data_IF_443715371912
#
_entry.id   IF_443715371912
#
_cell.length_a   1.000
_cell.length_b   1.000
_cell.length_c   1.000
_cell.angle_alpha   90.00
_cell.angle_beta   90.00
_cell.angle_gamma   90.00
#
_symmetry.space_group_name_H-M   'P 1'
#
loop_
_entity.id
_entity.type
_entity.pdbx_description
1 polymer ?
#
# COMPACT_ATOMS: atom_id res chain seq x y z
N UNK A 1 28.08 -28.72 10.99
CA UNK A 1 27.07 -27.81 10.41
C UNK A 1 27.59 -27.08 9.38
N UNK A 2 27.48 -27.13 8.25
CA UNK A 2 28.19 -26.33 7.16
C UNK A 2 27.01 -24.34 7.72
N UNK A 3 28.43 -23.26 7.70
CA UNK A 3 27.14 -21.81 8.20
C UNK A 3 27.89 -20.78 7.05
N UNK A 4 27.19 -20.68 6.05
CA UNK A 4 27.00 -19.49 5.09
C UNK A 4 26.95 -17.84 6.09
N UNK A 5 27.89 -17.22 5.45
CA UNK A 5 27.24 -15.60 5.45
C UNK A 5 26.63 -15.38 4.68
N UNK A 6 25.28 -14.72 5.31
CA UNK A 6 24.44 -13.63 4.39
C UNK A 6 25.11 -12.81 3.44
N UNK A 7 24.81 -12.82 2.72
CA UNK A 7 25.53 -11.54 1.46
C UNK A 7 25.03 -10.62 1.82
N UNK A 8 23.69 -10.25 2.27
CA UNK A 8 22.82 -8.85 2.76
C UNK A 8 23.59 -7.97 3.86
N UNK A 9 23.62 -8.89 5.10
CA UNK A 9 23.66 -8.42 6.68
C UNK A 9 24.59 -9.24 7.41
N UNK A 10 25.65 -10.55 6.78
CA UNK A 10 26.70 -11.18 7.04
C UNK A 10 26.47 -11.74 8.24
N UNK A 11 25.30 -11.79 8.82
CA UNK A 11 25.32 -12.52 10.18
C UNK A 11 25.08 -13.92 9.15
N UNK A 12 25.49 -15.43 10.20
CA UNK A 12 25.64 -16.60 9.99
C UNK A 12 24.47 -17.45 9.65
N UNK A 13 24.38 -18.35 9.05
CA UNK A 13 22.64 -18.39 8.44
C UNK A 13 23.80 -20.23 8.01
N UNK A 14 22.79 -21.16 8.85
CA UNK A 14 22.77 -22.24 8.09
C UNK A 14 22.48 -22.94 6.70
N UNK A 15 23.45 -23.24 5.81
CA UNK A 15 23.67 -23.82 4.56
C UNK A 15 22.44 -24.17 4.17
N UNK A 16 20.98 -24.89 4.76
CA UNK A 16 20.07 -25.60 4.71
C UNK A 16 18.61 -24.25 4.43
N UNK A 17 19.00 -23.00 4.85
CA UNK A 17 17.65 -21.57 5.08
C UNK A 17 17.86 -21.76 4.06
N UNK A 18 16.33 -20.87 3.08
CA UNK A 18 16.17 -20.30 2.18
C UNK A 18 16.18 -19.14 2.03
N UNK A 19 15.71 -18.59 3.42
CA UNK A 19 15.59 -16.58 4.04
C UNK A 19 16.79 -16.78 5.14
N UNK A 20 17.49 -15.56 4.85
CA UNK A 20 17.96 -15.18 6.41
C UNK A 20 16.95 -14.89 7.57
N UNK A 21 17.09 -15.27 8.54
CA UNK A 21 16.41 -15.13 9.79
C UNK A 21 16.70 -13.50 10.26
N UNK A 22 17.34 -12.66 10.35
CA UNK A 22 18.07 -11.55 10.57
C UNK A 22 17.51 -10.38 9.51
N UNK A 23 17.74 -10.56 8.91
CA UNK A 23 17.21 -9.66 7.45
C UNK A 23 16.02 -9.87 6.43
N UNK A 24 15.61 -11.47 6.19
CA UNK A 24 14.77 -11.67 5.60
C UNK A 24 15.09 -12.17 4.14
N UNK A 25 16.52 -11.90 3.50
CA UNK A 25 16.78 -12.03 2.50
C UNK A 25 16.97 -13.36 1.98
N UNK A 26 16.89 -14.10 0.76
CA UNK A 26 16.67 -15.14 -0.01
C UNK A 26 18.04 -15.53 -0.50
N UNK A 27 18.46 -16.96 0.67
CA UNK A 27 19.89 -17.39 -0.05
C UNK A 27 19.37 -18.76 -0.75
N UNK A 28 19.53 -18.80 -1.87
CA UNK A 28 19.08 -19.63 -2.89
C UNK A 28 20.49 -20.23 -3.47
N UNK A 29 21.22 -20.91 -3.16
CA UNK A 29 22.12 -21.53 -3.27
C UNK A 29 21.50 -22.94 -4.87
N UNK A 30 22.01 -22.08 -6.21
CA UNK A 30 21.89 -22.85 -7.41
C UNK A 30 22.31 -22.19 -8.33
N UNK A 31 23.40 -22.18 -9.14
CA UNK A 31 23.46 -21.09 -10.05
C UNK A 31 22.62 -20.63 -11.19
N UNK A 32 22.73 -19.80 -11.55
CA UNK A 32 21.78 -19.30 -12.87
C UNK A 32 20.20 -18.60 -12.86
N UNK A 33 20.08 -17.26 -12.36
CA UNK A 33 19.60 -16.21 -12.79
C UNK A 33 19.21 -14.98 -12.59
N UNK A 34 19.84 -14.51 -13.89
CA UNK A 34 20.02 -13.05 -12.97
C UNK A 34 18.64 -12.00 -13.00
N UNK A 35 18.30 -12.40 -11.40
CA UNK A 35 17.27 -11.54 -10.73
C UNK A 35 17.72 -10.46 -9.63
N UNK A 36 18.10 -9.88 -9.88
CA UNK A 36 18.54 -8.48 -9.30
C UNK A 36 17.92 -8.37 -9.06
N UNK A 37 16.56 -8.99 -7.69
CA UNK A 37 15.85 -7.99 -6.64
C UNK A 37 16.08 -8.07 -5.17
N UNK A 38 16.70 -7.22 -5.34
CA UNK A 38 17.16 -7.31 -3.88
C UNK A 38 17.55 -5.72 -3.42
N UNK A 39 15.95 -4.78 -4.02
CA UNK A 39 16.08 -4.01 -3.65
C UNK A 39 15.17 -3.82 -2.16
N UNK A 40 16.02 -3.58 -1.13
CA UNK A 40 15.37 -3.20 0.29
C UNK A 40 15.01 -2.03 0.03
N UNK A 41 13.89 -1.80 0.98
CA UNK A 41 13.43 -0.90 1.46
C UNK A 41 14.48 -0.70 2.52
N UNK A 42 15.18 1.01 2.48
CA UNK A 42 15.41 0.79 3.50
C UNK A 42 15.24 2.76 3.76
N UNK A 43 14.83 2.78 5.18
CA UNK A 43 14.22 4.19 5.40
C UNK A 43 13.01 5.06 4.87
N UNK A 44 11.25 5.05 5.36
CA UNK A 44 11.48 5.59 6.72
C UNK A 44 10.29 4.55 7.40
N UNK A 45 10.29 3.81 8.75
CA UNK A 45 9.72 3.62 9.14
C UNK A 45 9.71 4.67 10.37
N UNK A 46 9.14 5.25 10.93
CA UNK A 46 8.18 5.26 12.48
C UNK A 46 6.74 6.35 12.10
N UNK A 47 5.67 5.79 12.32
CA UNK A 47 5.02 6.10 13.69
C UNK A 47 4.20 7.05 13.66
N UNK A 48 2.76 7.32 13.60
CA UNK A 48 1.44 7.95 13.94
C UNK A 48 1.75 9.67 13.66
N UNK A 49 0.42 9.63 12.57
CA UNK A 49 -0.29 11.19 12.58
C UNK A 49 -0.62 11.59 14.06
N UNK A 50 -0.28 13.39 13.80
CA UNK A 50 -1.68 13.80 14.20
C UNK A 50 -2.34 15.03 12.76
N UNK A 51 -3.69 14.84 12.37
CA UNK A 51 -3.53 15.96 12.15
C UNK A 51 -3.30 17.13 10.72
N UNK A 52 -3.95 16.86 9.77
CA UNK A 52 -4.31 18.08 8.56
C UNK A 52 -4.73 17.33 7.96
N UNK A 53 -6.55 18.11 7.95
CA UNK A 53 -7.03 18.96 8.20
C UNK A 53 -6.46 19.97 7.22
N UNK A 54 -6.67 19.88 6.17
CA UNK A 54 -6.40 21.01 5.58
C UNK A 54 -7.54 20.90 4.51
N UNK A 55 -8.83 22.02 4.81
CA UNK A 55 -9.83 23.11 4.15
C UNK A 55 -8.76 23.17 3.13
N UNK A 56 -8.46 22.39 1.84
CA UNK A 56 -8.17 23.63 0.69
C UNK A 56 -9.52 24.17 0.48
N UNK A 57 -9.40 25.09 1.19
CA UNK A 57 -10.16 26.43 0.41
C UNK A 57 -9.45 26.86 -0.88
N UNK A 58 -10.31 26.72 -1.85
CA UNK A 58 -9.89 27.42 -3.70
C UNK A 58 -9.22 28.45 -3.27
N UNK A 59 -7.63 28.40 -3.17
CA UNK A 59 -7.08 29.46 -3.85
C UNK A 59 -6.09 28.89 -5.40
N UNK A 60 -6.02 30.02 -5.72
CA UNK A 60 -5.63 29.80 -7.04
C UNK A 60 -4.32 30.29 -7.20
N UNK A 61 -3.87 29.64 -8.61
CA UNK A 61 -2.28 29.99 -9.53
C UNK A 61 -1.64 29.77 -9.41
N UNK A 62 -1.34 28.10 -9.86
CA UNK A 62 0.05 27.65 -9.92
C UNK A 62 0.91 28.41 -11.06
N UNK A 63 2.06 29.29 -11.12
CA UNK A 63 2.39 29.61 -12.07
C UNK A 63 2.81 28.66 -13.01
N UNK A 64 2.62 29.66 -14.40
CA UNK A 64 3.53 28.67 -15.54
C UNK A 64 4.07 28.70 -15.77
N UNK A 65 5.08 27.78 -16.20
CA UNK A 65 6.61 27.38 -16.67
C UNK A 65 7.16 28.34 -17.63
N UNK A 66 7.76 29.13 -17.60
CA UNK A 66 8.40 30.52 -18.54
C UNK A 66 9.25 29.21 -19.54
N UNK A 67 8.91 29.36 -20.64
CA UNK A 67 9.67 28.52 -21.61
C UNK A 67 11.11 29.65 -22.02
N UNK A 68 11.69 29.36 -21.57
CA UNK A 68 13.06 29.98 -21.94
C UNK A 68 14.22 29.37 -22.88
N UNK A 69 13.70 30.00 -24.15
CA UNK A 69 14.43 29.41 -25.44
C UNK A 69 15.26 30.22 -25.59
N UNK A 70 16.48 29.63 -25.23
CA UNK A 70 17.75 30.74 -25.68
C UNK A 70 18.47 29.50 -27.22
N UNK A 71 17.86 30.29 -27.89
CA UNK A 71 18.51 29.74 -29.55
C UNK A 71 19.05 31.21 -30.28
N UNK A 72 19.87 31.36 -30.50
CA UNK A 72 20.14 33.12 -30.95
C UNK A 72 21.71 32.91 -31.21
N UNK A 73 22.34 32.62 -31.75
CA UNK A 73 23.41 32.58 -31.59
C UNK A 73 24.24 31.62 -32.89
N UNK A 74 23.55 31.73 -34.28
CA UNK A 74 24.14 31.07 -35.53
C UNK A 74 23.44 31.28 -36.75
N UNK A 75 22.75 32.93 -37.22
CA UNK A 75 22.61 32.82 -37.82
C UNK A 75 23.23 34.48 -38.75
N UNK A 76 24.32 34.69 -38.20
CA UNK A 76 24.68 35.96 -38.52
C UNK A 76 25.74 35.73 -39.54
N UNK A 77 26.23 34.48 -39.55
CA UNK A 77 27.31 34.96 -40.58
C UNK A 77 27.06 34.08 -42.45
N UNK A 78 25.93 33.88 -42.36
CA UNK A 78 25.28 33.71 -43.60
C UNK A 78 24.74 34.94 -44.51
N UNK A 79 24.67 35.62 -43.78
CA UNK A 79 23.93 36.89 -43.98
C UNK A 79 25.14 37.72 -44.73
N UNK A 80 26.17 37.98 -44.63
CA UNK A 80 27.07 38.85 -45.43
C UNK A 80 27.74 38.47 -46.55
N UNK A 81 27.30 37.32 -47.31
CA UNK A 81 27.82 36.09 -48.62
C UNK A 81 26.31 36.17 -49.47
N UNK A 82 25.02 36.63 -48.81
CA UNK A 82 23.85 36.72 -49.84
C UNK A 82 23.45 38.04 -50.53
N UNK A 83 24.37 39.29 -50.38
CA UNK A 83 24.26 40.49 -50.38
C UNK A 83 24.61 40.23 -51.95
N UNK A 84 25.60 39.92 -52.19
CA UNK A 84 25.66 40.48 -53.90
C UNK A 84 25.11 39.14 -54.91
N UNK A 85 23.73 38.55 -54.24
CA UNK A 85 22.90 37.51 -55.75
C UNK A 85 21.90 38.42 -55.32
N UNK A 86 21.39 39.48 -54.71
CA UNK A 86 20.23 39.91 -54.14
C UNK A 86 19.78 40.82 -55.52
N UNK A 87 20.54 40.88 -56.91
CA UNK A 87 20.34 42.14 -57.74
C UNK A 87 19.79 41.18 -58.58
N UNK A 88 18.99 39.50 -59.02
CA UNK A 88 18.71 39.34 -60.19
C UNK A 88 17.31 38.43 -59.11
N UNK A 89 15.99 38.52 -59.62
CA UNK A 89 15.07 38.25 -59.68
C UNK A 89 14.22 38.27 -58.61
N UNK A 90 13.09 38.14 -58.45
CA UNK A 90 12.08 38.18 -57.58
C UNK A 90 11.59 36.74 -56.32
N UNK A 91 12.56 35.88 -57.45
CA UNK A 91 12.23 34.38 -56.97
C UNK A 91 12.78 33.78 -55.69
N UNK A 92 14.01 34.44 -55.47
CA UNK A 92 14.60 34.09 -53.69
C UNK A 92 13.92 34.61 -52.45
N UNK A 93 13.22 35.97 -52.89
CA UNK A 93 12.70 36.19 -51.38
C UNK A 93 10.95 35.24 -51.47
N UNK A 94 11.07 35.19 -52.74
CA UNK A 94 9.66 33.95 -52.42
C UNK A 94 9.62 32.67 -51.94
N UNK A 95 11.32 31.95 -52.00
CA UNK A 95 11.40 31.02 -51.68
C UNK A 95 11.71 31.07 -50.16
N UNK A 96 11.85 32.22 -50.03
CA UNK A 96 12.59 32.15 -48.34
C UNK A 96 11.23 32.47 -47.22
N UNK A 97 10.06 32.97 -47.90
CA UNK A 97 9.29 33.50 -47.30
C UNK A 97 8.22 31.86 -47.00
N UNK A 98 8.40 31.12 -47.90
CA UNK A 98 7.62 29.69 -47.94
C UNK A 98 8.57 28.85 -47.09
N UNK A 99 10.05 29.24 -46.67
CA UNK A 99 10.80 28.65 -45.84
C UNK A 99 9.86 29.12 -44.32
N UNK A 100 10.33 29.88 -44.41
CA UNK A 100 9.85 30.82 -42.81
C UNK A 100 8.47 30.94 -42.54
N UNK A 101 7.60 30.68 -43.20
CA UNK A 101 6.33 29.73 -43.13
C UNK A 101 5.62 28.28 -42.63
N UNK A 102 6.64 27.77 -43.41
CA UNK A 102 6.91 26.08 -43.06
C UNK A 102 7.53 26.16 -41.86
N UNK A 103 8.63 27.08 -41.24
CA UNK A 103 9.25 26.42 -39.64
C UNK A 103 8.03 27.35 -38.95
N UNK A 104 7.61 28.60 -38.91
CA UNK A 104 6.13 28.77 -38.41
C UNK A 104 5.22 27.83 -38.03
N UNK A 105 4.66 27.13 -39.28
CA UNK A 105 3.72 25.86 -39.32
C UNK A 105 4.29 25.06 -38.03
N UNK A 106 5.48 24.74 -38.37
CA UNK A 106 6.30 23.50 -37.50
C UNK A 106 6.22 23.74 -36.16
N UNK A 107 6.41 25.15 -35.96
CA UNK A 107 6.68 25.13 -34.57
C UNK A 107 5.20 25.45 -33.94
N UNK A 108 4.33 25.76 -34.71
CA UNK A 108 3.03 25.77 -34.11
C UNK A 108 2.17 24.81 -33.89
N UNK A 109 2.56 23.59 -34.66
CA UNK A 109 2.00 21.71 -34.59
C UNK A 109 2.89 21.59 -33.22
N UNK A 110 3.92 21.56 -33.02
CA UNK A 110 4.76 20.96 -32.08
C UNK A 110 4.23 21.69 -30.88
N UNK A 111 4.16 22.44 -30.78
CA UNK A 111 3.16 23.35 -29.51
C UNK A 111 1.98 22.84 -29.18
N UNK A 112 1.01 22.52 -30.29
CA UNK A 112 -0.65 21.82 -30.17
C UNK A 112 -0.43 20.29 -29.56
N UNK A 113 0.24 19.92 -30.00
CA UNK A 113 0.91 18.15 -29.64
C UNK A 113 1.04 18.28 -27.93
N UNK A 114 2.28 19.55 -27.58
CA UNK A 114 2.76 19.21 -26.37
C UNK A 114 1.20 19.42 -25.45
N UNK A 115 0.42 20.36 -25.94
CA UNK A 115 -0.37 20.87 -25.04
C UNK A 115 -1.86 19.83 -25.11
N UNK A 116 -2.35 18.95 -26.13
CA UNK A 116 -2.63 18.22 -26.07
C UNK A 116 -2.74 17.14 -24.94
N UNK A 117 -0.86 16.08 -25.29
CA UNK A 117 -0.73 15.45 -23.85
C UNK A 117 -0.92 16.27 -22.64
N UNK A 118 -0.20 17.16 -22.35
CA UNK A 118 -0.77 17.70 -20.95
C UNK A 118 -2.02 17.54 -20.41
N UNK A 119 -3.18 18.35 -20.81
CA UNK A 119 -4.52 18.15 -20.61
C UNK A 119 -5.04 16.43 -20.65
N UNK A 120 -4.60 15.39 -21.61
CA UNK A 120 -4.87 13.93 -21.38
C UNK A 120 -4.62 13.14 -19.74
N UNK A 121 -3.22 13.79 -19.46
CA UNK A 121 -2.62 13.25 -18.31
C UNK A 121 -3.08 14.20 -17.08
N UNK A 122 -3.78 15.32 -16.92
CA UNK A 122 -4.53 16.03 -16.36
C UNK A 122 -6.02 15.03 -16.20
N UNK A 123 -6.48 14.59 -16.94
CA UNK A 123 -7.53 14.03 -16.91
C UNK A 123 -7.65 12.76 -16.28
N UNK A 124 -6.54 12.07 -16.44
CA UNK A 124 -5.90 10.82 -16.03
C UNK A 124 -5.99 10.38 -14.94
N UNK A 125 -5.11 11.79 -14.21
CA UNK A 125 -4.58 12.47 -12.71
C UNK A 125 -6.05 12.46 -11.71
N UNK A 126 -7.21 13.45 -12.52
CA UNK A 126 -8.18 13.20 -11.83
C UNK A 126 -8.71 11.91 -11.85
N UNK A 127 -9.34 11.28 -12.61
CA UNK A 127 -9.93 9.53 -12.49
C UNK A 127 -9.34 8.71 -11.76
N UNK A 128 -7.92 8.89 -11.74
CA UNK A 128 -7.37 8.03 -10.33
C UNK A 128 -7.74 8.53 -8.98
N UNK A 129 -7.81 9.72 -8.88
CA UNK A 129 -7.95 10.31 -7.17
C UNK A 129 -9.26 9.96 -7.44
N UNK A 130 -10.38 10.00 -8.13
CA UNK A 130 -12.17 9.74 -8.06
C UNK A 130 -11.99 8.67 -7.71
N UNK A 131 -11.16 7.37 -8.40
CA UNK A 131 -11.00 5.98 -8.14
C UNK A 131 -10.67 5.85 -7.07
N UNK A 132 -9.73 6.65 -6.31
CA UNK A 132 -9.30 6.58 -4.69
C UNK A 132 -10.20 6.42 -3.77
N UNK A 133 -10.97 7.88 -3.71
CA UNK A 133 -12.04 7.82 -3.13
C UNK A 133 -13.15 7.31 -3.28
N UNK A 134 -13.35 6.61 -4.25
CA UNK A 134 -14.86 5.50 -4.27
C UNK A 134 -14.07 4.56 -3.74
N UNK A 135 -12.69 3.83 -3.52
CA UNK A 135 -12.74 2.47 -3.37
C UNK A 135 -12.49 3.12 -1.77
N UNK A 136 -12.34 4.00 -0.94
CA UNK A 136 -11.76 4.48 0.20
C UNK A 136 -13.35 4.47 0.94
N UNK A 137 -14.55 5.17 0.15
CA UNK A 137 -16.14 4.81 0.74
C UNK A 137 -16.09 3.34 0.78
N UNK A 138 -15.98 2.83 0.01
CA UNK A 138 -16.60 1.01 -0.42
C UNK A 138 -15.76 0.68 1.14
N UNK A 139 -14.66 0.61 1.11
CA UNK A 139 -13.82 0.03 2.23
C UNK A 139 -14.58 0.81 3.58
N UNK A 140 -14.72 1.96 3.79
CA UNK A 140 -15.36 2.31 4.62
C UNK A 140 -17.29 1.47 5.28
N UNK A 141 -17.65 1.55 4.42
CA UNK A 141 -19.08 0.98 4.25
C UNK A 141 -19.10 -0.39 4.70
N UNK A 142 -17.36 -1.31 4.10
CA UNK A 142 -18.01 -2.63 4.00
C UNK A 142 -17.23 -3.04 5.48
N UNK A 143 -16.41 -2.48 6.23
CA UNK A 143 -15.91 -1.97 7.60
C UNK A 143 -17.60 -2.01 8.43
N UNK A 144 -17.84 -1.38 8.40
CA UNK A 144 -19.25 -0.57 8.60
C UNK A 144 -20.46 -1.95 9.13
N UNK A 145 -20.57 -2.57 7.45
CA UNK A 145 -21.19 -3.73 7.61
C UNK A 145 -20.71 -4.94 8.19
N UNK A 146 -19.59 -4.97 8.25
CA UNK A 146 -18.91 -6.06 8.76
C UNK A 146 -19.01 -6.04 10.66
N UNK A 147 -19.17 -4.94 10.86
CA UNK A 147 -19.24 -4.63 12.57
C UNK A 147 -20.64 -4.93 12.75
N UNK A 148 -21.31 -4.48 12.18
CA UNK A 148 -23.03 -4.57 12.28
C UNK A 148 -23.06 -6.29 12.43
N UNK A 149 -22.90 -6.98 10.92
CA UNK A 149 -22.84 -8.11 11.29
C UNK A 149 -22.47 -9.16 13.24
N UNK A 150 -21.58 -8.48 13.18
CA UNK A 150 -20.43 -8.56 14.74
C UNK A 150 -21.52 -8.63 16.22
N UNK A 151 -22.00 -7.61 15.62
CA UNK A 151 -23.02 -6.72 16.71
C UNK A 151 -24.12 -7.71 17.14
N UNK A 152 -24.89 -7.97 15.62
CA UNK A 152 -25.49 -9.18 15.52
C UNK A 152 -25.68 -10.46 16.02
N UNK A 153 -24.25 -10.94 15.25
CA UNK A 153 -23.95 -12.44 16.02
C UNK A 153 -23.69 -12.41 17.70
N UNK A 154 -23.46 -11.31 18.22
CA UNK A 154 -23.04 -10.93 19.78
C UNK A 154 -24.23 -10.86 20.36
N UNK A 155 -25.33 -10.23 19.99
CA UNK A 155 -26.93 -9.94 20.71
C UNK A 155 -27.55 -11.23 20.50
N UNK A 156 -27.12 -12.27 19.05
CA UNK A 156 -27.76 -13.62 19.41
C UNK A 156 -26.99 -14.64 20.69
N UNK A 157 -25.65 -14.83 20.50
CA UNK A 157 -25.47 -15.38 21.78
C UNK A 157 -25.35 -14.73 22.67
N UNK A 158 -25.60 -13.57 23.42
CA UNK A 158 -26.04 -12.84 24.68
C UNK A 158 -27.53 -13.98 24.54
N UNK A 159 -28.38 -13.29 23.76
CA UNK A 159 -29.90 -13.60 24.24
C UNK A 159 -29.99 -15.39 24.24
N UNK A 160 -29.39 -16.34 23.41
CA UNK A 160 -28.94 -17.70 23.45
C UNK A 160 -28.18 -17.78 25.35
N UNK A 161 -27.22 -17.14 25.08
CA UNK A 161 -26.68 -17.30 27.19
C UNK A 161 -27.89 -17.06 28.21
N UNK A 162 -28.44 -15.85 27.98
CA UNK A 162 -29.59 -15.70 28.74
C UNK A 162 -30.60 -16.23 29.20
N UNK A 163 -31.28 -17.36 27.73
CA UNK A 163 -32.01 -18.60 28.02
C UNK A 163 -31.65 -19.63 28.43
N UNK A 164 -30.02 -19.86 28.44
CA UNK A 164 -29.44 -20.72 29.01
C UNK A 164 -29.27 -20.98 30.31
N UNK A 165 -28.70 -19.74 30.80
CA UNK A 165 -29.21 -19.20 32.52
C UNK A 165 -30.52 -19.38 33.17
N UNK A 166 -31.64 -18.92 32.20
CA UNK A 166 -32.80 -19.02 32.42
C UNK A 166 -33.21 -20.60 32.92
N UNK A 167 -32.90 -21.10 32.26
CA UNK A 167 -33.10 -23.02 32.58
C UNK A 167 -32.41 -23.12 33.32
N UNK A 168 -31.43 -22.81 33.72
CA UNK A 168 -30.44 -23.64 35.00
C UNK A 168 -29.72 -24.36 34.35
N UNK A 169 -28.58 -24.37 32.83
CA UNK A 169 -28.15 -25.09 32.33
C UNK A 169 -26.81 -24.29 32.09
N UNK A 170 -25.63 -24.98 32.61
CA UNK A 170 -24.44 -24.27 32.87
C UNK A 170 -24.01 -24.49 31.16
N UNK A 171 -23.26 -23.49 30.92
CA UNK A 171 -22.74 -22.85 29.43
C UNK A 171 -21.02 -22.86 29.69
N UNK A 172 -20.29 -22.77 28.42
CA UNK A 172 -18.95 -22.70 28.49
C UNK A 172 -18.36 -21.51 28.41
N UNK A 173 -17.71 -20.61 29.06
CA UNK A 173 -17.85 -18.95 28.98
C UNK A 173 -16.42 -18.42 27.83
N UNK A 174 -15.99 -19.75 27.55
CA UNK A 174 -14.83 -19.45 26.78
C UNK A 174 -15.44 -19.71 25.04
N UNK A 175 -16.59 -21.43 24.77
CA UNK A 175 -16.53 -21.09 23.60
C UNK A 175 -18.08 -21.39 23.47
N UNK A 176 -18.81 -21.15 24.58
CA UNK A 176 -20.11 -21.43 24.49
C UNK A 176 -21.34 -22.84 24.66
N UNK A 177 -20.27 -24.09 24.48
CA UNK A 177 -20.84 -25.11 24.65
C UNK A 177 -21.24 -25.40 25.72
N UNK A 178 -22.17 -26.71 25.57
CA UNK A 178 -23.51 -26.89 27.19
C UNK A 178 -22.44 -28.42 27.33
N UNK A 179 -21.59 -29.19 26.92
CA UNK A 179 -20.79 -30.25 26.88
C UNK A 179 -20.27 -30.28 28.15
N UNK A 180 -20.47 -30.31 29.50
CA UNK A 180 -19.73 -30.24 30.62
C UNK A 180 -19.50 -31.12 31.15
N UNK A 181 -18.17 -32.09 31.58
CA UNK A 181 -18.32 -32.77 32.48
C UNK A 181 -17.49 -32.02 33.94
N UNK A 182 -17.88 -32.55 35.22
CA UNK A 182 -17.30 -32.47 36.55
C UNK A 182 -16.42 -33.08 36.91
N UNK A 183 -15.39 -32.93 37.05
CA UNK A 183 -14.08 -33.67 37.16
C UNK A 183 -13.08 -32.67 38.79
N UNK A 184 -13.19 -33.52 39.81
CA UNK A 184 -12.41 -33.34 41.03
C UNK A 184 -10.92 -32.70 40.21
N UNK A 185 -10.84 -31.88 40.94
CA UNK A 185 -9.17 -31.07 40.91
C UNK A 185 -7.68 -32.20 41.59
N UNK A 186 -7.71 -32.88 40.41
CA UNK A 186 -6.30 -34.32 40.42
C UNK A 186 -5.02 -33.48 41.16
N UNK A 187 -4.80 -35.02 41.84
CA UNK A 187 -3.76 -34.90 42.72
C UNK A 187 -1.94 -33.90 41.92
N UNK A 188 -2.06 -32.99 42.42
CA UNK A 188 -0.21 -32.29 42.01
C UNK A 188 0.96 -33.26 43.04
N UNK A 189 1.35 -33.73 42.39
CA UNK A 189 2.65 -34.39 42.68
C UNK A 189 3.95 -33.29 43.42
N UNK A 190 3.63 -31.74 42.54
CA UNK A 190 4.45 -31.05 43.23
C UNK A 190 3.63 -30.26 44.11
N UNK A 191 2.85 -30.26 44.69
CA UNK A 191 1.96 -29.26 45.77
C UNK A 191 1.46 -30.81 46.82
N UNK A 192 2.55 -31.34 47.19
CA UNK A 192 1.75 -32.50 48.48
C UNK A 192 0.52 -32.49 49.10
N UNK A 193 -0.46 -33.42 49.00
CA UNK A 193 -1.54 -34.15 49.86
C UNK A 193 -1.83 -33.37 50.85
N UNK A 194 -2.71 -32.23 50.68
CA UNK A 194 -4.39 -32.73 51.93
C UNK A 194 -5.17 -31.21 50.86
N UNK A 195 -5.83 -31.52 50.43
CA UNK A 195 -7.03 -30.62 49.96
C UNK A 195 -7.89 -31.34 48.98
N UNK A 196 -8.78 -31.76 50.08
CA UNK A 196 -10.33 -32.66 48.84
C UNK A 196 -10.18 -31.29 47.74
N UNK A 197 -9.76 -31.86 45.93
CA UNK A 197 -10.13 -30.58 45.50
C UNK A 197 -11.34 -30.69 45.17
N UNK A 198 -12.08 -29.24 45.17
CA UNK A 198 -13.05 -28.74 44.73
C UNK A 198 -13.71 -29.23 43.37
N UNK A 199 -14.81 -29.95 43.47
CA UNK A 199 -15.31 -30.26 42.23
C UNK A 199 -15.06 -28.88 40.92
N UNK A 200 -14.60 -28.93 39.76
CA UNK A 200 -14.59 -28.16 38.76
C UNK A 200 -15.56 -28.68 37.76
N UNK A 201 -15.81 -27.44 36.58
CA UNK A 201 -16.96 -28.06 35.65
C UNK A 201 -15.36 -27.85 34.57
N UNK A 202 -15.70 -28.77 33.71
CA UNK A 202 -15.09 -28.96 32.71
C UNK A 202 -15.34 -28.65 31.34
N UNK A 203 -15.30 -27.88 30.45
CA UNK A 203 -15.71 -27.72 29.02
C UNK A 203 -14.83 -29.09 28.18
N UNK A 204 -15.79 -29.71 27.42
CA UNK A 204 -15.46 -30.95 27.06
C UNK A 204 -15.00 -30.89 25.85
N UNK A 205 -15.84 -29.53 25.27
CA UNK A 205 -15.21 -29.21 23.45
C UNK A 205 -13.64 -28.33 23.56
N UNK A 206 -13.60 -27.45 24.23
CA UNK A 206 -12.50 -26.49 24.51
C UNK A 206 -11.65 -26.62 26.11
N UNK A 207 -11.91 -27.73 26.74
CA UNK A 207 -10.94 -27.79 27.61
C UNK A 207 -11.14 -26.70 29.13
N UNK A 208 -11.44 -25.91 28.98
CA UNK A 208 -11.86 -24.84 29.73
C UNK A 208 -11.85 -25.20 31.27
N UNK A 209 -11.87 -24.87 32.37
CA UNK A 209 -11.89 -25.29 33.56
C UNK A 209 -12.30 -24.19 34.53
N UNK A 210 -13.96 -24.20 34.98
CA UNK A 210 -14.57 -23.28 35.88
C UNK A 210 -15.44 -23.47 37.02
N UNK A 211 -15.49 -23.05 38.13
CA UNK A 211 -16.49 -23.29 39.17
C UNK A 211 -17.89 -23.96 39.08
N UNK A 212 -18.38 -24.41 39.70
CA UNK A 212 -20.00 -24.62 39.62
C UNK A 212 -20.63 -23.93 40.82
N UNK A 213 -21.94 -23.48 40.11
CA UNK A 213 -22.51 -22.36 40.73
C UNK A 213 -22.26 -20.93 40.48
N UNK A 214 -21.79 -20.80 39.32
CA UNK A 214 -22.13 -18.87 39.06
C UNK A 214 -22.74 -18.88 37.80
#
# INVERSE_FOLDING_TARGET
>A
MDLIKCPKCGNQIPSNAKFCQECGCAVNSTANNQDNNCKTQSNYDKTSQPLLKSNVESENDIPMPKIGGSVALGITSVFALGCAIYCIDWFPAFIFCLILAGICIAACVSGIKNYNLAKNDFAQYKKKVQAGREAAKAMQEAKKAKEELERKKQAELNKKRAEYSARGIPTCPKCGSTSIATINRGYSMVSGFIGSGKPMNVCQKCGHKFKPGT
#
